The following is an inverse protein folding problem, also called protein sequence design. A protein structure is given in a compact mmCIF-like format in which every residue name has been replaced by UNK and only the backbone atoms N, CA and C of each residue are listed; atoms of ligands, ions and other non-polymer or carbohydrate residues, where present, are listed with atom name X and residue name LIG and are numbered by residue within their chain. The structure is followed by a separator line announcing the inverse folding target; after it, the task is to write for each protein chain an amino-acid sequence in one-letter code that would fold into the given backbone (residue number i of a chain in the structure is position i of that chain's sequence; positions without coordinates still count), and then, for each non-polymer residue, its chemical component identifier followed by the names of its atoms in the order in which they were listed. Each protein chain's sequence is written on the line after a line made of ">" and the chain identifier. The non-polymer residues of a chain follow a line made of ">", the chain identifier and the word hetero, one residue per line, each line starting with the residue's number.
data_IF_430582308004
#
_entry.id   IF_430582308004
#
_cell.length_a   1.000
_cell.length_b   1.000
_cell.length_c   1.000
_cell.angle_alpha   90.00
_cell.angle_beta   90.00
_cell.angle_gamma   90.00
#
_symmetry.space_group_name_H-M   'P 1'
#
loop_
_entity.id
_entity.type
_entity.pdbx_description
1 polymer ?
#
# COMPACT_ATOMS: atom_id res chain seq x y z
N UNK A 1 3.87 -1.37 8.28
CA UNK A 1 3.24 -1.17 7.39
C UNK A 1 3.44 -0.08 6.43
N UNK A 2 3.35 1.33 6.78
CA UNK A 2 3.75 2.59 5.89
C UNK A 2 5.45 2.55 5.52
N UNK A 3 5.74 2.09 6.54
CA UNK A 3 7.21 2.25 6.22
C UNK A 3 7.54 1.06 5.03
N UNK A 4 7.44 -0.23 5.48
CA UNK A 4 7.57 -1.38 4.53
C UNK A 4 6.59 -0.78 2.84
N UNK A 5 5.91 0.01 2.76
CA UNK A 5 5.12 0.33 1.70
C UNK A 5 5.96 1.04 0.85
N UNK A 6 6.97 1.93 1.81
CA UNK A 6 8.31 2.86 0.87
C UNK A 6 9.00 1.97 1.01
N UNK A 7 9.39 1.28 1.01
CA UNK A 7 10.87 0.46 0.70
C UNK A 7 10.67 -0.42 -0.64
N UNK A 8 8.97 -0.71 -0.46
CA UNK A 8 8.38 -1.65 -1.94
C UNK A 8 8.75 -0.35 -2.75
N UNK A 9 7.94 0.31 -2.87
CA UNK A 9 7.75 1.48 -4.07
C UNK A 9 9.39 1.64 -4.27
N UNK A 10 10.29 1.98 -3.16
CA UNK A 10 11.57 2.07 -3.54
C UNK A 10 12.23 0.98 -4.51
N UNK A 11 12.06 0.05 -4.01
CA UNK A 11 12.32 -1.40 -4.74
C UNK A 11 12.16 -1.53 -6.28
N UNK A 12 10.53 -1.48 -5.98
CA UNK A 12 9.83 -1.36 -7.49
C UNK A 12 10.70 -0.41 -8.65
N UNK A 13 10.78 1.12 -8.36
CA UNK A 13 11.65 1.94 -8.87
C UNK A 13 12.72 1.58 -9.55
N UNK A 14 13.62 0.67 -8.76
CA UNK A 14 15.07 0.17 -9.02
C UNK A 14 14.65 -0.86 -9.69
N UNK A 15 13.32 -1.64 -9.37
CA UNK A 15 13.62 -3.29 -10.41
C UNK A 15 12.97 -2.55 -12.14
N UNK A 16 12.19 -1.18 -11.91
CA UNK A 16 11.86 -0.97 -13.27
C UNK A 16 12.86 -0.23 -14.15
N UNK A 17 14.28 0.41 -13.62
CA UNK A 17 15.20 1.17 -14.15
C UNK A 17 16.24 -0.13 -14.40
N UNK A 18 16.17 -1.23 -13.80
CA UNK A 18 16.74 -2.14 -14.18
C UNK A 18 16.35 -3.24 -15.46
N UNK A 19 15.00 -2.96 -15.57
CA UNK A 19 14.78 -3.81 -16.61
C UNK A 19 14.20 -5.09 -16.03
N UNK A 20 13.90 -5.68 -15.26
CA UNK A 20 13.58 -7.19 -14.27
C UNK A 20 12.15 -7.12 -14.07
N UNK A 21 11.13 -7.58 -15.12
CA UNK A 21 9.79 -7.79 -15.20
C UNK A 21 9.63 -8.88 -13.98
N UNK A 22 10.48 -9.80 -13.80
CA UNK A 22 9.78 -11.07 -12.91
C UNK A 22 9.95 -10.10 -11.55
N UNK A 23 10.64 -9.44 -10.82
CA UNK A 23 10.92 -8.28 -10.15
C UNK A 23 9.77 -7.42 -9.71
N UNK A 24 9.56 -6.71 -10.87
CA UNK A 24 8.48 -5.73 -10.97
C UNK A 24 6.82 -6.74 -10.35
N UNK A 25 6.75 -7.68 -11.10
CA UNK A 25 5.36 -8.08 -10.67
C UNK A 25 5.10 -8.67 -9.37
N UNK A 26 6.59 -9.45 -8.87
CA UNK A 26 6.57 -9.60 -7.45
C UNK A 26 6.20 -8.41 -5.99
N UNK A 27 7.56 -7.29 -6.73
CA UNK A 27 6.72 -6.05 -5.99
C UNK A 27 5.44 -5.69 -6.17
N UNK A 28 4.75 -5.60 -6.86
CA UNK A 28 3.45 -5.11 -7.46
C UNK A 28 3.09 -5.76 -6.46
N UNK A 29 2.93 -7.47 -6.77
CA UNK A 29 2.03 -7.79 -5.66
C UNK A 29 2.09 -7.57 -4.08
N UNK A 30 3.12 -7.73 -3.90
CA UNK A 30 3.68 -7.14 -2.54
C UNK A 30 3.24 -5.84 -2.18
N UNK A 31 3.26 -5.17 -2.50
CA UNK A 31 2.55 -3.86 -2.67
C UNK A 31 1.29 -3.81 -2.23
N UNK A 32 0.40 -4.79 -3.39
CA UNK A 32 -0.83 -4.52 -3.21
C UNK A 32 -1.22 -5.40 -1.61
N UNK A 33 -0.52 -6.25 -1.85
CA UNK A 33 -0.43 -7.30 -0.26
C UNK A 33 -0.35 -5.88 1.15
N UNK A 34 0.43 -5.30 1.03
CA UNK A 34 0.55 -4.05 2.29
C UNK A 34 -1.39 -3.21 2.12
N UNK A 35 -1.61 -2.64 0.55
CA UNK A 35 -2.80 -1.89 0.73
C UNK A 35 -3.82 -2.58 1.24
N UNK A 36 -4.05 -4.01 1.10
CA UNK A 36 -5.01 -4.97 1.29
C UNK A 36 -5.16 -4.90 3.22
N UNK A 37 -3.98 -5.03 3.74
CA UNK A 37 -3.79 -5.19 4.98
C UNK A 37 -3.72 -4.01 5.68
N UNK A 38 -3.69 -2.66 5.07
CA UNK A 38 -3.90 -1.33 5.53
C UNK A 38 -5.45 -1.22 5.56
N UNK A 39 -6.00 -1.49 4.39
CA UNK A 39 -7.38 -1.45 4.03
C UNK A 39 -8.15 -2.33 5.15
N UNK A 40 -7.65 -3.27 5.53
CA UNK A 40 -8.37 -3.96 6.70
C UNK A 40 -8.20 -3.26 8.02
N UNK A 41 -7.52 -3.23 8.98
CA UNK A 41 -6.98 -2.17 9.91
C UNK A 41 -7.83 -0.85 9.64
N UNK A 42 -7.84 0.34 8.99
CA UNK A 42 -8.79 0.74 8.82
C UNK A 42 -10.13 0.52 8.90
N UNK A 43 -10.71 -0.55 7.98
CA UNK A 43 -12.23 -1.06 8.42
C UNK A 43 -12.40 -1.29 9.28
N UNK A 44 -11.50 -1.86 10.03
CA UNK A 44 -11.93 -2.23 11.64
C UNK A 44 -11.80 -1.28 12.63
N UNK A 45 -10.57 -0.33 12.45
CA UNK A 45 -10.29 1.19 13.36
C UNK A 45 -11.51 1.96 13.28
N UNK A 46 -12.44 1.83 12.00
CA UNK A 46 -13.43 3.04 12.05
C UNK A 46 -15.07 2.68 11.79
N UNK A 47 -14.80 1.59 11.84
CA UNK A 47 -16.35 0.73 11.88
C UNK A 47 -17.08 0.95 12.96
N UNK A 48 -17.32 2.05 14.11
CA UNK A 48 -17.73 2.46 14.94
C UNK A 48 -18.33 3.78 14.78
N UNK A 49 -17.52 4.14 13.57
CA UNK A 49 -17.68 5.84 13.59
C UNK A 49 -18.24 6.09 12.07
N UNK A 50 -17.83 5.77 10.80
CA UNK A 50 -17.25 5.74 9.32
C UNK A 50 -18.31 4.35 8.83
N UNK A 51 -18.93 4.09 8.33
CA UNK A 51 -19.13 3.01 7.38
C UNK A 51 -17.87 3.43 6.45
N UNK A 52 -17.55 2.66 6.06
CA UNK A 52 -16.59 2.22 4.82
C UNK A 52 -16.04 1.18 3.96
N UNK A 53 -16.35 0.75 2.57
CA UNK A 53 -15.79 0.09 1.73
C UNK A 53 -14.43 -0.51 1.63
N UNK A 54 -14.15 -1.47 1.80
CA UNK A 54 -12.42 -2.02 1.06
C UNK A 54 -12.33 -1.27 0.20
N UNK A 55 -12.60 -0.99 -0.56
CA UNK A 55 -11.80 -0.36 -2.04
C UNK A 55 -11.40 1.38 -1.27
N UNK A 56 -12.73 2.18 -1.02
CA UNK A 56 -12.79 3.18 0.14
C UNK A 56 -11.30 3.29 1.13
N UNK A 57 -11.45 2.33 1.99
CA UNK A 57 -10.46 1.90 2.88
C UNK A 57 -8.99 1.79 2.34
N UNK A 58 -8.65 0.98 0.98
CA UNK A 58 -7.37 0.94 0.29
C UNK A 58 -7.36 2.20 -0.17
N UNK A 59 -7.86 3.26 -0.52
CA UNK A 59 -7.47 4.51 -1.34
C UNK A 59 -7.01 5.07 -0.30
N UNK A 60 -7.59 5.33 0.99
CA UNK A 60 -7.95 6.29 1.93
C UNK A 60 -6.24 5.69 3.22
N UNK A 61 -5.71 4.52 2.64
CA UNK A 61 -4.59 4.27 3.03
C UNK A 61 -3.42 4.03 2.04
N UNK A 62 -3.89 4.69 1.18
CA UNK A 62 -2.94 5.05 0.36
C UNK A 62 -1.98 6.35 0.41
N UNK A 63 -3.32 7.47 0.58
CA UNK A 63 -3.27 8.90 0.90
C UNK A 63 -2.48 8.85 2.46
N UNK A 64 -2.60 8.15 3.03
CA UNK A 64 -1.82 8.17 4.76
C UNK A 64 -0.90 8.03 4.58
N UNK A 65 -0.28 7.04 3.87
CA UNK A 65 1.21 6.58 2.92
C UNK A 65 1.92 7.90 2.46
N UNK A 66 1.21 8.43 1.75
CA UNK A 66 1.85 9.62 1.27
C UNK A 66 1.68 10.99 1.69
N UNK A 67 0.80 11.12 2.46
CA UNK A 67 0.63 11.96 3.82
C UNK A 67 1.77 11.81 5.10
N UNK A 68 2.43 10.63 5.42
CA UNK A 68 3.49 10.28 6.17
C UNK A 68 4.91 10.56 5.60
N UNK A 69 5.31 10.44 4.46
CA UNK A 69 6.44 11.36 3.64
C UNK A 69 6.79 12.36 3.88
N UNK A 70 6.15 12.77 4.68
CA UNK A 70 6.47 15.03 4.59
C UNK A 70 7.02 14.96 5.97
#
# INVERSE_FOLDING_TARGET
>A
MVKDYFLICESYFEAMNTHQPHRVEALDMARRGIHNEGAEVLLNQLEDRIVLDFDTARRLFTLLCVLHIR
#
